data_IF_295763406566
#
_entry.id   IF_295763406566
#
_cell.length_a   1.000
_cell.length_b   1.000
_cell.length_c   1.000
_cell.angle_alpha   90.00
_cell.angle_beta   90.00
_cell.angle_gamma   90.00
#
_symmetry.space_group_name_H-M   'P 1'
#
loop_
_entity.id
_entity.type
_entity.pdbx_description
1 polymer ?
#
# COMPACT_ATOMS: atom_id res chain seq x y z
N UNK A 1 -6.63 31.68 -4.81
CA UNK A 1 -5.98 30.67 -3.25
C UNK A 1 -6.77 30.57 -2.36
N UNK A 2 -6.46 29.07 -2.37
CA UNK A 2 -7.86 28.60 -1.09
C UNK A 2 -7.12 29.63 0.26
N UNK A 3 -8.41 29.47 1.01
CA UNK A 3 -8.96 30.44 2.03
C UNK A 3 -8.53 28.90 2.97
N UNK A 4 -7.42 29.18 4.17
CA UNK A 4 -7.76 28.02 5.22
C UNK A 4 -7.96 29.36 6.35
N UNK A 5 -8.80 28.58 7.53
CA UNK A 5 -8.83 29.12 8.88
C UNK A 5 -9.40 27.72 9.28
N UNK A 6 -9.24 28.18 10.74
CA UNK A 6 -9.41 27.47 12.49
C UNK A 6 -10.76 27.90 12.62
N UNK A 7 -11.34 26.00 12.46
CA UNK A 7 -12.51 25.81 12.71
C UNK A 7 -13.01 25.01 13.86
N UNK A 8 -13.35 25.19 14.69
CA UNK A 8 -13.89 23.69 15.87
C UNK A 8 -15.10 23.20 15.27
N UNK A 9 -15.33 22.07 14.97
CA UNK A 9 -15.94 21.68 14.49
C UNK A 9 -16.50 20.32 14.86
N UNK A 10 -17.93 19.85 14.88
CA UNK A 10 -18.70 18.64 15.48
C UNK A 10 -18.00 17.39 14.73
N UNK A 11 -17.78 16.57 15.61
CA UNK A 11 -17.30 15.21 15.05
C UNK A 11 -17.85 14.44 14.02
N UNK A 12 -19.46 14.72 14.63
CA UNK A 12 -20.49 14.30 13.75
C UNK A 12 -20.30 14.59 12.06
N UNK A 13 -20.49 16.33 11.80
CA UNK A 13 -20.22 16.54 10.77
C UNK A 13 -19.16 16.35 9.37
N UNK A 14 -17.98 15.98 10.65
CA UNK A 14 -16.81 15.16 9.53
C UNK A 14 -16.80 14.15 8.66
N UNK A 15 -16.99 14.20 7.25
CA UNK A 15 -17.41 12.80 7.07
C UNK A 15 -15.65 12.24 6.52
N UNK A 16 -15.46 11.37 6.96
CA UNK A 16 -13.94 10.25 6.40
C UNK A 16 -14.12 10.37 4.57
N UNK A 17 -12.67 10.61 3.77
CA UNK A 17 -12.67 10.52 2.29
C UNK A 17 -12.16 9.16 2.08
N UNK A 18 -13.01 8.97 0.94
CA UNK A 18 -13.20 7.53 0.99
C UNK A 18 -11.80 7.35 -0.33
N UNK A 19 -11.11 8.57 -0.64
CA UNK A 19 -9.33 8.46 -1.39
C UNK A 19 -8.59 8.51 0.03
N UNK A 20 -8.29 7.79 1.18
CA UNK A 20 -7.57 7.73 2.28
C UNK A 20 -6.96 6.33 1.62
N UNK A 21 -5.26 6.83 1.51
CA UNK A 21 -4.36 5.48 1.21
C UNK A 21 -4.54 4.46 2.54
N UNK A 22 -4.14 5.09 3.61
CA UNK A 22 -4.21 4.03 4.58
C UNK A 22 -5.72 3.12 4.56
N UNK A 23 -4.57 1.86 4.69
CA UNK A 23 -6.20 0.75 5.14
C UNK A 23 -6.07 0.24 6.29
N UNK A 24 -5.08 0.23 6.86
CA UNK A 24 -5.23 0.02 8.96
C UNK A 24 -5.48 1.21 9.63
N UNK A 25 -6.29 1.20 10.00
CA UNK A 25 -6.39 2.92 11.40
C UNK A 25 -5.47 1.65 12.90
N UNK A 26 -4.39 1.42 12.82
CA UNK A 26 -3.94 0.85 13.86
C UNK A 26 -3.69 1.65 15.15
N UNK A 27 -3.80 1.24 16.22
CA UNK A 27 -3.47 2.74 17.36
C UNK A 27 -4.74 3.49 17.63
N UNK A 28 -5.56 2.77 17.47
CA UNK A 28 -6.95 4.03 17.38
C UNK A 28 -7.39 4.41 18.82
N UNK A 29 -7.12 2.97 19.74
CA UNK A 29 -7.53 2.89 20.65
C UNK A 29 -6.77 3.65 22.42
N UNK A 30 -5.29 3.63 22.02
CA UNK A 30 -4.12 3.93 22.40
C UNK A 30 -4.17 5.82 22.15
N UNK A 31 -4.60 5.91 21.15
CA UNK A 31 -4.46 7.37 20.40
C UNK A 31 -5.97 8.20 21.01
N UNK A 32 -7.10 6.96 21.35
CA UNK A 32 -8.06 7.92 22.02
C UNK A 32 -8.59 7.66 23.05
N UNK A 33 -7.42 6.86 24.25
CA UNK A 33 -7.02 7.31 25.52
C UNK A 33 -6.11 8.52 25.59
N UNK A 34 -5.33 8.80 24.81
CA UNK A 34 -4.53 9.86 25.04
C UNK A 34 -5.75 11.12 24.60
N UNK A 35 -6.60 11.32 23.64
CA UNK A 35 -7.30 12.27 23.50
C UNK A 35 -8.44 12.15 24.53
N UNK A 36 -8.72 11.41 25.55
CA UNK A 36 -9.97 11.53 26.45
C UNK A 36 -8.62 12.45 27.85
N UNK A 37 -7.65 12.11 28.02
CA UNK A 37 -6.94 12.70 29.06
C UNK A 37 -6.50 13.73 28.22
N UNK A 38 -6.04 14.41 27.17
CA UNK A 38 -4.99 15.47 26.97
C UNK A 38 -5.45 16.19 26.16
N UNK A 39 -7.17 15.76 25.28
CA UNK A 39 -7.46 16.80 24.33
C UNK A 39 -7.12 16.17 22.64
N UNK A 40 -7.39 16.80 21.82
CA UNK A 40 -6.65 16.53 20.61
C UNK A 40 -5.54 18.10 20.02
N UNK A 41 -4.32 17.44 20.45
CA UNK A 41 -3.42 18.57 20.17
C UNK A 41 -3.08 19.15 19.02
N UNK A 42 -3.54 18.34 18.15
CA UNK A 42 -3.44 18.30 16.52
C UNK A 42 -4.41 18.92 15.71
N UNK A 43 -4.65 20.00 15.25
CA UNK A 43 -6.05 19.89 14.17
C UNK A 43 -6.16 19.05 13.08
N UNK A 44 -7.38 18.69 12.86
CA UNK A 44 -7.40 17.62 11.26
C UNK A 44 -7.53 18.77 10.41
N UNK A 45 -7.06 18.12 9.03
CA UNK A 45 -7.26 19.08 7.69
C UNK A 45 -8.48 18.87 6.93
N UNK A 46 -9.35 19.70 6.91
CA UNK A 46 -10.87 19.35 6.49
C UNK A 46 -11.05 20.53 5.21
N UNK A 47 -11.11 19.46 4.35
CA UNK A 47 -11.83 20.02 2.74
C UNK A 47 -13.56 20.48 3.20
N UNK A 48 -13.83 21.99 2.70
CA UNK A 48 -15.14 22.45 2.41
C UNK A 48 -15.70 21.99 1.08
N UNK A 49 -16.58 21.03 0.95
CA UNK A 49 -17.62 20.73 -0.33
C UNK A 49 -18.88 21.10 -0.58
N UNK A 50 -18.80 22.72 -0.49
CA UNK A 50 -20.61 23.04 -0.64
C UNK A 50 -21.48 22.65 0.37
N UNK A 51 -20.02 22.92 1.70
CA UNK A 51 -20.85 22.43 3.23
C UNK A 51 -20.90 21.39 3.58
N UNK A 52 -20.05 20.48 3.07
CA UNK A 52 -19.88 18.67 3.23
C UNK A 52 -18.31 19.31 3.84
N UNK A 53 -17.70 18.53 5.24
CA UNK A 53 -16.66 18.97 5.59
C UNK A 53 -16.10 17.61 5.59
N UNK A 54 -15.06 17.54 4.29
CA UNK A 54 -14.35 15.97 4.43
C UNK A 54 -13.11 16.06 4.77
N UNK A 55 -12.55 15.21 5.88
CA UNK A 55 -11.32 15.28 6.30
C UNK A 55 -10.68 14.53 5.19
N UNK A 56 -9.03 15.38 4.60
CA UNK A 56 -7.86 15.59 3.84
C UNK A 56 -6.92 14.90 4.79
N UNK A 57 -6.62 15.27 5.97
CA UNK A 57 -5.90 14.31 6.97
C UNK A 57 -6.13 14.43 8.30
N UNK A 58 -5.48 13.61 8.88
CA UNK A 58 -6.16 13.34 10.29
C UNK A 58 -7.47 11.92 10.51
N UNK A 59 -7.49 10.79 9.24
CA UNK A 59 -8.54 9.96 9.85
C UNK A 59 -8.12 8.98 10.64
N UNK A 60 -7.21 9.08 11.05
CA UNK A 60 -7.01 7.90 12.66
C UNK A 60 -7.41 9.06 13.87
N UNK A 61 -7.39 9.98 14.24
CA UNK A 61 -7.18 11.46 15.08
C UNK A 61 -8.73 11.45 15.12
N UNK A 62 -9.10 11.32 13.91
CA UNK A 62 -11.19 11.58 13.85
C UNK A 62 -11.37 10.44 14.44
N UNK A 63 -11.35 9.12 14.19
CA UNK A 63 -11.95 8.20 14.48
C UNK A 63 -11.63 7.68 15.82
N UNK A 64 -10.50 8.35 16.47
CA UNK A 64 -9.64 8.09 18.23
C UNK A 64 -10.91 9.24 18.66
N UNK A 65 -10.59 10.23 18.21
CA UNK A 65 -11.58 11.29 18.57
C UNK A 65 -13.26 11.03 18.74
N UNK A 66 -13.90 10.54 17.53
CA UNK A 66 -15.17 9.85 17.85
C UNK A 66 -15.32 8.60 18.99
N UNK A 67 -13.95 7.87 19.34
CA UNK A 67 -14.07 6.56 19.98
C UNK A 67 -13.94 7.14 21.98
N UNK A 68 -13.27 8.61 21.57
CA UNK A 68 -13.26 9.24 22.80
C UNK A 68 -14.15 9.73 23.05
N UNK A 69 -15.20 9.97 22.23
CA UNK A 69 -16.41 10.57 22.53
C UNK A 69 -16.29 11.92 22.68
N UNK A 70 -15.71 12.35 21.91
CA UNK A 70 -15.14 13.89 21.67
C UNK A 70 -16.35 14.91 20.89
N UNK A 71 -16.99 15.81 21.63
CA UNK A 71 -18.09 16.25 20.90
C UNK A 71 -17.84 17.09 19.65
N UNK A 72 -16.58 18.18 19.93
CA UNK A 72 -15.75 18.71 18.67
C UNK A 72 -14.60 18.72 18.80
N UNK A 73 -14.04 18.79 17.69
CA UNK A 73 -12.78 18.80 17.14
C UNK A 73 -12.12 19.82 16.75
N UNK A 74 -10.55 20.84 16.91
CA UNK A 74 -10.17 21.81 15.81
C UNK A 74 -9.81 21.22 14.41
N UNK A 75 -10.30 21.92 13.64
CA UNK A 75 -10.24 21.51 12.06
C UNK A 75 -9.53 23.07 11.57
N UNK A 76 -8.42 22.64 10.50
CA UNK A 76 -8.36 23.56 9.78
C UNK A 76 -8.78 23.44 8.31
N UNK A 77 -9.85 23.98 8.41
CA UNK A 77 -10.90 24.44 7.07
C UNK A 77 -9.94 25.07 5.72
N UNK A 78 -10.16 24.12 4.48
CA UNK A 78 -9.68 24.97 3.54
C UNK A 78 -10.81 24.75 2.39
N UNK A 79 -11.35 25.94 1.79
CA UNK A 79 -12.40 26.44 1.10
C UNK A 79 -11.95 26.67 -0.89
N UNK A 80 -12.60 26.30 -1.38
CA UNK A 80 -11.97 26.58 -2.53
C UNK A 80 -11.06 25.83 -3.21
N UNK A 81 -10.63 24.79 -2.96
CA UNK A 81 -9.66 23.61 -3.49
C UNK A 81 -10.18 22.34 -4.39
N UNK A 82 -9.89 22.49 -5.46
CA UNK A 82 -10.31 21.32 -6.40
C UNK A 82 -10.41 20.01 -6.22
N UNK A 83 -11.22 19.10 -6.76
CA UNK A 83 -11.08 17.97 -6.14
C UNK A 83 -9.47 17.01 -6.50
N UNK A 84 -8.67 17.38 -7.54
CA UNK A 84 -7.33 17.00 -7.39
C UNK A 84 -6.52 17.66 -6.35
N UNK A 85 -6.54 18.98 -6.06
CA UNK A 85 -6.02 19.82 -5.48
C UNK A 85 -6.50 18.90 -3.80
N UNK A 86 -7.38 18.02 -3.43
CA UNK A 86 -7.70 17.92 -2.46
C UNK A 86 -6.84 16.29 -1.78
N UNK A 87 -6.84 15.77 -3.59
CA UNK A 87 -6.23 14.45 -3.35
C UNK A 87 -5.11 14.47 -3.11
N UNK A 88 -4.16 15.18 -3.89
CA UNK A 88 -2.96 15.78 -3.57
C UNK A 88 -2.66 15.73 -2.45
N UNK A 89 -2.77 17.26 -1.84
CA UNK A 89 -2.76 17.09 -0.47
C UNK A 89 -2.69 15.73 0.44
N UNK A 90 -3.97 15.50 0.47
CA UNK A 90 -4.08 14.11 1.26
C UNK A 90 -2.98 12.99 1.05
N UNK A 91 -2.46 12.65 -0.44
CA UNK A 91 -1.57 11.77 -0.86
C UNK A 91 -0.16 12.06 -0.22
N UNK A 92 0.20 13.71 -0.44
CA UNK A 92 1.46 14.36 0.15
C UNK A 92 1.04 14.19 1.82
N UNK A 93 0.44 14.38 2.41
CA UNK A 93 0.22 14.19 3.94
C UNK A 93 0.49 12.70 4.58
N UNK A 94 -0.38 12.16 4.07
CA UNK A 94 0.08 10.74 4.15
C UNK A 94 1.02 9.74 4.08
N UNK A 95 1.99 10.07 3.04
CA UNK A 95 3.65 10.18 2.87
C UNK A 95 4.72 10.52 4.07
N UNK A 96 4.10 11.30 4.69
CA UNK A 96 4.91 11.87 5.71
C UNK A 96 4.80 11.09 6.95
N UNK A 97 3.80 10.00 6.87
CA UNK A 97 3.91 9.08 7.72
C UNK A 97 4.45 7.69 7.11
N UNK A 98 5.15 6.69 8.27
CA UNK A 98 5.72 5.18 7.69
C UNK A 98 4.43 4.69 6.82
N UNK A 99 4.24 4.72 5.91
CA UNK A 99 2.98 4.18 4.79
C UNK A 99 3.79 3.22 4.47
N UNK A 100 3.52 1.32 4.01
CA UNK A 100 3.58 0.54 3.64
C UNK A 100 4.60 0.65 2.25
N UNK A 101 5.14 -0.22 1.52
CA UNK A 101 5.98 0.08 0.47
C UNK A 101 4.47 -0.28 -0.82
N UNK A 102 3.49 -0.99 -0.83
CA UNK A 102 2.35 -0.94 -1.46
C UNK A 102 1.26 0.34 -1.13
N UNK A 103 1.04 0.87 0.13
CA UNK A 103 0.27 2.07 0.43
C UNK A 103 1.09 3.18 -0.42
N UNK A 104 2.20 3.24 -0.41
CA UNK A 104 3.12 4.46 -1.22
C UNK A 104 2.70 4.48 -2.84
N UNK A 105 3.04 2.90 -2.80
CA UNK A 105 2.75 2.55 -4.82
C UNK A 105 1.61 2.64 -4.90
N UNK A 106 0.28 2.52 -4.75
CA UNK A 106 -0.94 3.22 -4.24
C UNK A 106 -1.42 4.66 -4.41
N UNK A 107 -0.63 5.32 -3.59
CA UNK A 107 -0.71 6.96 -3.51
C UNK A 107 0.16 7.15 -4.93
N UNK A 108 1.30 6.77 -4.97
CA UNK A 108 1.48 7.25 -6.33
C UNK A 108 1.12 7.15 -7.97
N UNK A 109 0.20 6.07 -7.65
CA UNK A 109 -0.66 5.75 -8.80
C UNK A 109 -1.75 6.68 -8.94
N UNK A 110 -2.83 6.84 -8.09
CA UNK A 110 -3.21 7.48 -7.67
C UNK A 110 -3.25 9.13 -8.25
N UNK A 111 -1.78 9.49 -7.44
CA UNK A 111 -1.54 11.00 -8.15
C UNK A 111 -0.64 10.78 -9.64
N UNK A 112 -0.43 10.27 -10.42
CA UNK A 112 -0.25 9.71 -11.43
C UNK A 112 -1.51 10.25 -12.67
N UNK A 113 -2.60 9.22 -11.64
CA UNK A 113 -4.08 8.94 -12.70
C UNK A 113 -4.36 10.69 -12.45
N UNK A 114 -4.44 11.48 -11.72
CA UNK A 114 -4.49 13.14 -11.64
C UNK A 114 -3.54 14.09 -12.25
N UNK A 115 -2.42 13.28 -13.11
CA UNK A 115 -1.92 13.95 -13.72
C UNK A 115 -0.56 14.56 -13.18
N UNK A 116 -0.48 13.99 -12.11
CA UNK A 116 1.21 14.47 -11.70
C UNK A 116 2.30 13.91 -12.23
N UNK A 117 2.97 14.53 -12.11
CA UNK A 117 4.37 13.76 -13.10
C UNK A 117 5.25 12.94 -12.22
N UNK A 118 6.24 12.00 -11.88
CA UNK A 118 7.03 11.25 -11.26
C UNK A 118 7.93 12.65 -10.70
N UNK A 119 8.64 13.50 -11.37
CA UNK A 119 9.16 14.56 -11.42
C UNK A 119 9.20 15.11 -10.01
N UNK A 120 7.65 15.96 -10.26
CA UNK A 120 6.69 16.41 -9.50
C UNK A 120 6.39 15.44 -8.08
N UNK A 121 5.98 14.24 -8.02
CA UNK A 121 5.79 13.22 -6.88
C UNK A 121 6.90 13.50 -5.99
N UNK A 122 8.20 13.84 -6.85
CA UNK A 122 9.30 13.27 -6.17
C UNK A 122 9.68 14.71 -5.16
N UNK A 123 9.38 15.63 -5.95
CA UNK A 123 9.56 17.22 -5.70
C UNK A 123 8.88 17.73 -4.39
N UNK A 124 7.49 17.15 -4.44
CA UNK A 124 6.73 17.54 -3.02
C UNK A 124 6.72 16.80 -1.81
N UNK A 125 7.74 15.55 -2.04
CA UNK A 125 7.77 14.30 -1.13
C UNK A 125 8.73 14.46 -0.49
N UNK A 126 9.80 15.02 -1.17
CA UNK A 126 11.34 14.88 -0.78
C UNK A 126 11.88 13.16 -1.24
N UNK A 127 11.17 12.46 -1.71
CA UNK A 127 11.38 10.96 -1.93
C UNK A 127 12.20 11.12 -3.42
N UNK A 128 12.98 10.58 -3.95
CA UNK A 128 14.37 10.67 -5.35
C UNK A 128 12.88 9.70 -6.50
N UNK A 129 12.94 10.24 -7.90
CA UNK A 129 12.36 9.73 -8.95
C UNK A 129 12.58 8.29 -8.83
N UNK A 130 13.93 7.67 -8.37
CA UNK A 130 14.17 6.18 -8.59
C UNK A 130 13.13 5.74 -7.60
N UNK A 131 13.08 6.04 -6.21
CA UNK A 131 11.77 5.26 -5.14
C UNK A 131 11.06 5.36 -5.74
N UNK A 132 10.52 6.73 -6.32
CA UNK A 132 8.75 6.88 -6.74
C UNK A 132 8.70 5.32 -7.54
N UNK A 133 9.67 5.71 -8.61
CA UNK A 133 9.23 4.15 -10.43
C UNK A 133 9.40 3.38 -9.14
N UNK A 134 10.33 2.87 -8.47
CA UNK A 134 10.63 1.54 -7.98
C UNK A 134 9.25 1.22 -7.32
N UNK A 135 8.52 1.90 -6.53
CA UNK A 135 7.20 1.69 -5.51
C UNK A 135 6.24 1.27 -6.61
N UNK A 136 6.19 2.50 -7.81
CA UNK A 136 5.24 2.15 -9.07
C UNK A 136 5.28 0.63 -9.73
N UNK A 137 6.70 -0.02 -9.83
CA UNK A 137 6.75 -1.13 -10.49
C UNK A 137 5.89 -2.15 -9.16
N UNK A 138 6.13 -2.00 -8.04
CA UNK A 138 5.42 -3.24 -7.35
C UNK A 138 4.04 -3.62 -7.76
N UNK A 139 3.26 -2.34 -7.88
CA UNK A 139 1.67 -2.83 -8.69
C UNK A 139 1.74 -3.61 -9.58
N UNK A 140 2.49 -4.17 -10.34
CA UNK A 140 2.53 -4.55 -11.25
C UNK A 140 3.07 -6.26 -11.13
N UNK A 141 3.15 -6.54 -10.01
CA UNK A 141 3.46 -7.85 -9.31
C UNK A 141 1.82 -8.40 -9.32
N UNK A 142 1.76 -9.91 -9.42
CA UNK A 142 0.61 -10.76 -9.11
C UNK A 142 0.35 -9.90 -7.43
N UNK A 143 -1.18 -10.45 -7.14
CA UNK A 143 -1.35 -9.92 -5.94
C UNK A 143 -0.81 -11.18 -4.31
N UNK A 144 -0.11 -12.17 -4.75
CA UNK A 144 0.82 -13.09 -3.51
C UNK A 144 2.29 -12.38 -3.04
N UNK A 145 2.55 -11.92 -4.53
CA UNK A 145 3.84 -11.10 -4.66
C UNK A 145 3.70 -9.79 -3.82
N UNK A 146 2.85 -9.24 -3.83
CA UNK A 146 2.37 -7.93 -3.11
C UNK A 146 2.47 -8.31 -1.75
N UNK A 147 1.80 -9.43 -1.53
CA UNK A 147 1.47 -9.36 -0.08
C UNK A 147 2.81 -9.99 0.89
N UNK A 148 3.91 -10.82 -0.34
CA UNK A 148 5.33 -10.97 0.32
C UNK A 148 5.74 -9.67 1.17
N UNK A 149 6.03 -8.48 -0.01
CA UNK A 149 6.33 -7.25 -0.03
C UNK A 149 5.52 -6.62 1.38
N UNK A 150 4.58 -6.60 1.69
CA UNK A 150 4.00 -6.48 3.11
C UNK A 150 4.34 -7.18 4.14
N UNK A 151 4.69 -8.48 4.10
CA UNK A 151 5.18 -9.03 5.21
C UNK A 151 6.26 -9.43 5.15
N UNK A 152 7.25 -8.31 4.73
CA UNK A 152 8.76 -8.25 4.63
C UNK A 152 9.63 -9.73 4.21
N UNK A 153 8.72 -10.44 3.48
CA UNK A 153 9.34 -11.33 2.71
C UNK A 153 9.86 -11.43 1.32
N UNK A 154 9.67 -10.38 0.74
CA UNK A 154 10.26 -9.93 -0.42
C UNK A 154 10.92 -8.76 -0.49
N UNK A 155 11.91 -8.35 -0.50
CA UNK A 155 12.50 -6.84 -0.05
C UNK A 155 12.37 -6.19 -1.43
N UNK A 156 12.15 -4.89 -1.48
CA UNK A 156 12.07 -3.92 -2.46
C UNK A 156 12.60 -4.00 -3.93
N UNK A 157 13.91 -4.43 -3.83
CA UNK A 157 14.30 -4.52 -4.50
C UNK A 157 14.39 -5.89 -5.60
N UNK A 158 14.39 -6.70 -4.96
CA UNK A 158 13.83 -8.04 -5.59
C UNK A 158 12.27 -8.15 -6.04
N UNK A 159 11.56 -7.27 -5.27
CA UNK A 159 9.74 -7.15 -5.85
C UNK A 159 10.16 -6.58 -7.01
N UNK A 160 10.99 -4.93 -7.11
CA UNK A 160 10.99 -3.77 -8.57
C UNK A 160 11.85 -4.68 -9.90
N UNK A 161 12.44 -5.79 -9.40
CA UNK A 161 13.34 -6.63 -10.54
C UNK A 161 12.40 -7.50 -11.25
N UNK A 162 11.53 -8.33 -10.17
CA UNK A 162 10.44 -9.40 -10.60
C UNK A 162 9.55 -8.52 -11.21
N UNK A 163 9.12 -7.42 -11.23
CA UNK A 163 7.99 -6.68 -11.71
C UNK A 163 8.66 -6.28 -13.47
N UNK A 164 9.75 -5.73 -13.24
CA UNK A 164 10.49 -5.49 -14.51
C UNK A 164 10.62 -6.60 -15.91
N UNK A 165 10.65 -7.69 -14.95
CA UNK A 165 10.73 -9.62 -15.99
C UNK A 165 9.29 -9.50 -16.18
N UNK A 166 8.53 -9.43 -15.36
CA UNK A 166 7.10 -9.36 -15.93
C UNK A 166 6.62 -8.49 -16.78
N UNK A 167 6.88 -7.33 -16.91
CA UNK A 167 7.12 -6.04 -17.76
C UNK A 167 7.32 -6.53 -19.13
N UNK A 168 8.59 -6.92 -19.22
CA UNK A 168 9.58 -7.61 -20.14
C UNK A 168 8.70 -8.79 -21.00
N UNK A 169 8.66 -9.60 -20.07
CA UNK A 169 7.88 -10.91 -20.74
C UNK A 169 6.56 -10.42 -21.47
N UNK A 170 5.88 -9.56 -20.61
CA UNK A 170 3.95 -9.22 -21.86
C UNK A 170 4.38 -8.52 -22.98
N UNK A 171 5.33 -7.90 -23.17
CA UNK A 171 5.79 -7.40 -24.47
C UNK A 171 6.96 -7.83 -25.55
N UNK A 172 7.18 -8.90 -25.67
CA UNK A 172 7.96 -9.92 -26.47
C UNK A 172 8.76 -10.70 -25.90
N UNK A 173 9.42 -11.70 -26.14
CA UNK A 173 10.10 -13.27 -26.17
C UNK A 173 10.90 -13.07 -25.02
N UNK A 174 10.85 -13.71 -23.71
CA UNK A 174 12.01 -13.91 -23.04
C UNK A 174 13.17 -14.69 -23.16
N UNK A 175 14.18 -14.29 -23.95
CA UNK A 175 15.13 -15.17 -24.26
C UNK A 175 15.67 -16.13 -23.07
N UNK A 176 15.46 -17.65 -22.95
CA UNK A 176 16.17 -18.18 -21.94
C UNK A 176 17.45 -17.93 -21.81
N UNK A 177 17.72 -17.27 -20.60
CA UNK A 177 19.06 -17.05 -20.16
C UNK A 177 19.19 -15.83 -19.20
N UNK A 178 18.18 -15.59 -18.43
CA UNK A 178 18.66 -14.27 -17.37
C UNK A 178 18.50 -15.24 -15.91
N UNK A 179 20.08 -15.66 -15.90
CA UNK A 179 20.56 -15.43 -14.29
C UNK A 179 20.63 -14.83 -13.23
N UNK A 180 19.41 -14.44 -12.64
CA UNK A 180 19.17 -13.29 -11.92
C UNK A 180 19.06 -14.11 -10.06
N UNK A 181 19.49 -13.31 -9.71
CA UNK A 181 20.44 -13.84 -8.03
C UNK A 181 19.60 -14.70 -6.92
N UNK A 182 20.31 -15.73 -6.17
CA UNK A 182 19.93 -16.83 -4.85
C UNK A 182 18.20 -16.21 -4.68
N UNK A 183 17.65 -17.12 -4.27
CA UNK A 183 17.49 -18.81 -4.37
C UNK A 183 16.77 -19.30 -3.81
N UNK A 184 15.27 -18.41 -2.91
CA UNK A 184 13.96 -19.08 -2.71
C UNK A 184 13.50 -20.63 -3.04
N UNK A 185 13.32 -20.37 -4.27
CA UNK A 185 12.27 -21.40 -5.22
C UNK A 185 13.78 -22.07 -5.38
N UNK A 186 14.68 -22.24 -5.55
CA UNK A 186 16.15 -23.01 -5.81
C UNK A 186 16.08 -23.98 -4.33
N UNK A 187 16.13 -23.35 -3.25
CA UNK A 187 16.66 -23.98 -1.96
C UNK A 187 15.27 -24.28 -1.48
N UNK A 188 13.79 -23.73 -1.91
CA UNK A 188 12.84 -23.72 -0.96
C UNK A 188 12.55 -25.50 -0.64
N UNK A 189 12.37 -25.68 0.82
CA UNK A 189 12.10 -27.02 1.50
C UNK A 189 10.97 -27.88 0.14
N UNK A 190 9.92 -27.09 -0.04
CA UNK A 190 9.06 -28.06 -1.06
C UNK A 190 9.22 -28.14 -2.22
N UNK A 191 10.34 -27.80 -2.91
CA UNK A 191 11.10 -27.63 -3.99
C UNK A 191 10.61 -29.50 -5.07
N UNK A 192 11.44 -30.30 -3.95
CA UNK A 192 11.36 -31.25 -4.73
C UNK A 192 9.87 -32.36 -4.73
N UNK A 193 9.24 -31.73 -3.79
CA UNK A 193 7.84 -32.41 -3.40
C UNK A 193 6.79 -30.95 -4.91
N UNK A 194 7.17 -30.35 -4.94
CA UNK A 194 6.71 -29.25 -5.87
C UNK A 194 6.82 -29.98 -7.24
N UNK A 195 8.11 -30.19 -7.47
CA UNK A 195 8.68 -30.73 -8.89
C UNK A 195 7.93 -31.60 -9.23
N UNK A 196 7.58 -33.15 -8.15
CA UNK A 196 6.53 -34.29 -8.74
C UNK A 196 5.15 -34.02 -8.50
N UNK A 197 4.96 -32.97 -8.15
CA UNK A 197 3.02 -32.45 -8.37
C UNK A 197 2.98 -31.92 -9.95
N UNK A 198 4.01 -31.52 -10.12
CA UNK A 198 4.11 -30.88 -11.97
C UNK A 198 4.10 -31.76 -13.16
N UNK A 199 3.14 -32.17 -13.04
CA UNK A 199 2.78 -33.18 -14.39
C UNK A 199 2.48 -32.64 -15.77
N UNK A 200 1.74 -31.40 -15.68
CA UNK A 200 1.78 -30.97 -17.21
C UNK A 200 2.62 -30.55 -18.08
N UNK A 201 3.10 -30.94 -19.40
CA UNK A 201 3.67 -30.59 -20.26
C UNK A 201 4.11 -29.20 -21.11
N UNK A 202 3.03 -28.34 -20.67
CA UNK A 202 3.31 -27.27 -21.18
C UNK A 202 3.11 -25.98 -20.36
N UNK A 203 4.01 -25.87 -19.63
CA UNK A 203 4.69 -24.56 -18.88
C UNK A 203 5.35 -24.01 -19.29
N UNK A 204 4.92 -22.51 -19.73
CA UNK A 204 6.08 -21.36 -20.21
C UNK A 204 6.99 -21.01 -19.23
N UNK A 205 6.54 -20.87 -18.00
CA UNK A 205 7.17 -20.57 -16.71
C UNK A 205 7.57 -21.21 -15.74
N UNK A 206 8.33 -21.63 -15.19
CA UNK A 206 8.34 -22.42 -14.03
C UNK A 206 9.98 -22.15 -12.92
N UNK A 207 9.21 -22.02 -11.56
CA UNK A 207 10.03 -21.75 -10.51
C UNK A 207 10.95 -22.77 -10.37
N UNK A 208 12.09 -22.18 -9.29
CA UNK A 208 12.79 -22.99 -9.28
C UNK A 208 13.66 -24.17 -9.75
N UNK A 209 14.51 -23.36 -11.12
CA UNK A 209 15.32 -23.94 -11.93
C UNK A 209 14.51 -25.19 -13.04
N UNK A 210 13.00 -25.15 -13.36
CA UNK A 210 12.28 -26.31 -13.80
C UNK A 210 12.08 -26.53 -12.77
N UNK A 211 11.87 -27.14 -11.65
CA UNK A 211 11.16 -27.97 -10.81
C UNK A 211 9.36 -27.69 -10.48
N UNK A 212 8.69 -26.50 -10.85
CA UNK A 212 7.22 -26.45 -11.35
C UNK A 212 6.96 -24.98 -11.37
N UNK A 213 5.72 -25.42 -12.30
CA UNK A 213 5.07 -23.84 -12.72
C UNK A 213 4.41 -23.35 -10.87
N UNK A 214 4.24 -22.16 -11.20
CA UNK A 214 3.79 -21.20 -9.79
C UNK A 214 2.61 -22.28 -9.28
N UNK A 215 1.00 -22.47 -10.17
CA UNK A 215 0.12 -22.84 -9.36
C UNK A 215 0.57 -24.51 -8.65
N UNK A 216 1.56 -25.57 -9.35
CA UNK A 216 2.05 -26.80 -8.33
C UNK A 216 2.75 -26.87 -7.40
N UNK A 217 3.84 -25.35 -7.17
CA UNK A 217 4.06 -24.93 -6.25
C UNK A 217 3.14 -24.33 -5.17
N UNK A 218 2.34 -23.20 -5.42
CA UNK A 218 1.08 -22.88 -4.60
C UNK A 218 0.35 -24.45 -3.80
N UNK A 219 0.43 -25.31 -4.66
CA UNK A 219 -0.95 -26.46 -4.32
C UNK A 219 -0.09 -27.62 -3.03
N UNK A 220 1.54 -27.45 -3.40
CA UNK A 220 1.99 -27.86 -2.74
C UNK A 220 1.98 -27.60 -1.35
N UNK A 221 2.38 -26.04 -1.09
CA UNK A 221 2.65 -24.99 0.05
C UNK A 221 1.34 -25.23 0.96
N UNK A 222 0.37 -24.81 0.02
CA UNK A 222 -1.09 -24.78 0.79
C UNK A 222 -1.30 -26.24 1.80
N UNK A 223 -1.02 -27.89 0.85
CA UNK A 223 -0.94 -28.66 1.33
C UNK A 223 -0.01 -28.82 2.62
N UNK A 224 1.28 -28.32 2.63
CA UNK A 224 1.95 -28.78 3.81
C UNK A 224 1.42 -27.74 4.71
N UNK A 225 0.98 -26.59 4.61
CA UNK A 225 0.57 -25.68 5.70
C UNK A 225 -0.77 -26.40 6.17
N UNK A 226 -1.83 -26.89 5.61
CA UNK A 226 -2.33 -27.34 6.21
C UNK A 226 -2.49 -28.70 6.85
N UNK A 227 -1.21 -29.82 6.71
CA UNK A 227 -0.58 -30.41 7.34
C UNK A 227 -0.51 -30.36 8.64
N UNK A 228 0.71 -28.82 8.63
CA UNK A 228 0.97 -28.50 9.67
C UNK A 228 0.05 -27.64 10.94
N UNK A 229 -1.16 -27.56 10.47
CA UNK A 229 -2.49 -27.10 11.44
C UNK A 229 -3.17 -28.08 12.08
N UNK A 230 -3.46 -29.21 11.00
CA UNK A 230 -4.20 -30.66 11.30
C UNK A 230 -3.36 -31.45 12.45
N UNK A 231 -1.70 -31.14 12.43
CA UNK A 231 -0.66 -31.76 13.07
C UNK A 231 -0.70 -31.25 14.79
N UNK A 232 -1.15 -29.99 14.43
CA UNK A 232 -1.10 -28.75 15.79
C UNK A 232 -2.26 -28.37 16.41
N UNK A 233 -3.52 -29.24 16.06
CA UNK A 233 -4.84 -29.72 16.14
C UNK A 233 -4.72 -30.52 17.56
#
# INVERSE_FOLDING_TARGET
MSAVQLRRVPTGDLTANRRNVRESLDGVEELAASIRANGLLQPLIVNDQAGRLVVTDGHRRLEAARLAGVPAVMCLVTTGATARQVTTTMLAAAMHKELKPLEQARAFKALQSEGVTVADIARSTGYSQALVRGRLLLLDLPLEAQDMVDNDELTIGQAADLAKQLRASKRGHVASGARTGRNYWRDHSLRETARAHCTHQDTRVTLGHGAACPPCFEQVIRADERARIEAAS
#
